data_IF_533118205411
#
_entry.id   IF_533118205411
#
_cell.length_a   1.000
_cell.length_b   1.000
_cell.length_c   1.000
_cell.angle_alpha   90.00
_cell.angle_beta   90.00
_cell.angle_gamma   90.00
#
_symmetry.space_group_name_H-M   'P 1'
#
loop_
_entity.id
_entity.type
_entity.pdbx_description
1 polymer ?
#
# COMPACT_ATOMS: atom_id res chain seq x y z
N UNK A 1 -8.12 -0.20 -25.44
CA UNK A 1 -7.58 0.67 -24.47
C UNK A 1 -8.18 2.26 -24.31
N UNK A 2 -7.84 2.89 -25.62
CA UNK A 2 -8.13 4.35 -25.74
C UNK A 2 -9.57 4.43 -26.04
N UNK A 3 -10.12 3.34 -26.76
CA UNK A 3 -12.03 3.43 -27.39
C UNK A 3 -12.60 3.17 -25.63
N UNK A 4 -12.09 2.71 -24.73
CA UNK A 4 -12.52 2.41 -23.57
C UNK A 4 -12.82 3.56 -23.21
N UNK A 5 -11.89 4.65 -22.44
CA UNK A 5 -11.25 5.89 -22.20
C UNK A 5 -12.45 6.81 -22.73
N UNK A 6 -12.44 6.99 -23.78
CA UNK A 6 -12.83 7.80 -24.94
C UNK A 6 -14.88 8.06 -24.80
N UNK A 7 -15.03 6.97 -23.90
CA UNK A 7 -16.64 6.85 -23.66
C UNK A 7 -17.24 7.62 -21.85
N UNK A 8 -16.10 7.25 -21.12
CA UNK A 8 -15.98 8.24 -19.95
C UNK A 8 -16.65 9.61 -20.18
N UNK A 9 -17.03 9.73 -19.54
CA UNK A 9 -17.02 11.50 -19.48
C UNK A 9 -15.82 11.81 -18.03
N UNK A 10 -15.29 13.30 -18.12
CA UNK A 10 -14.49 13.69 -17.38
C UNK A 10 -15.31 13.77 -16.04
N UNK A 11 -14.95 13.56 -14.61
CA UNK A 11 -15.59 13.74 -13.58
C UNK A 11 -15.43 15.61 -13.26
N UNK A 12 -15.12 16.17 -13.57
CA UNK A 12 -14.42 17.71 -13.50
C UNK A 12 -14.18 18.63 -14.94
N UNK A 13 -14.32 19.63 -14.92
CA UNK A 13 -14.00 20.42 -16.02
C UNK A 13 -12.25 20.34 -15.68
N UNK A 14 -11.26 20.50 -16.62
CA UNK A 14 -10.08 20.31 -16.93
C UNK A 14 -9.48 21.64 -15.80
N UNK A 15 -8.22 21.10 -15.55
CA UNK A 15 -7.57 22.52 -14.51
C UNK A 15 -8.69 23.11 -13.43
N UNK A 16 -9.70 22.48 -12.78
CA UNK A 16 -10.76 22.48 -11.89
C UNK A 16 -10.16 22.11 -10.28
N UNK A 17 -9.33 21.28 -10.40
CA UNK A 17 -8.86 20.80 -9.49
C UNK A 17 -7.48 19.54 -9.74
N UNK A 18 -7.04 19.11 -8.79
CA UNK A 18 -6.14 18.13 -8.93
C UNK A 18 -6.12 16.78 -8.19
N UNK A 19 -6.54 15.50 -8.89
CA UNK A 19 -6.74 14.07 -8.59
C UNK A 19 -6.14 13.24 -9.40
N UNK A 20 -6.20 12.51 -8.72
CA UNK A 20 -4.87 11.18 -8.82
C UNK A 20 -5.84 10.34 -9.88
N UNK A 21 -5.21 9.90 -11.17
CA UNK A 21 -5.88 8.69 -12.55
C UNK A 21 -4.78 7.97 -13.01
N UNK A 22 -4.92 6.79 -12.76
CA UNK A 22 -4.07 5.44 -13.45
C UNK A 22 -4.57 5.65 -15.06
N UNK A 23 -5.83 6.28 -15.39
CA UNK A 23 -5.63 6.05 -16.51
C UNK A 23 -5.05 7.57 -17.51
N UNK A 24 -5.00 8.59 -16.71
CA UNK A 24 -3.87 9.39 -17.17
C UNK A 24 -2.71 9.00 -17.96
N UNK A 25 -2.08 8.47 -16.90
CA UNK A 25 -0.81 7.87 -16.93
C UNK A 25 -0.47 6.77 -17.85
N UNK A 26 -1.86 5.71 -18.11
CA UNK A 26 -1.71 4.93 -19.11
C UNK A 26 -1.74 5.73 -20.83
N UNK A 27 -2.78 6.94 -20.55
CA UNK A 27 -2.55 7.86 -21.67
C UNK A 27 -1.51 8.55 -22.00
N UNK A 28 -0.60 9.00 -20.94
CA UNK A 28 0.31 9.42 -21.11
C UNK A 28 1.60 8.68 -22.11
N UNK A 29 1.48 7.69 -21.46
CA UNK A 29 2.59 6.14 -21.84
C UNK A 29 2.02 6.35 -23.24
N UNK A 30 0.78 6.67 -23.53
CA UNK A 30 0.79 5.98 -25.30
C UNK A 30 0.85 7.30 -26.03
N UNK A 31 1.01 8.61 -25.54
CA UNK A 31 1.45 9.75 -25.76
C UNK A 31 2.76 9.91 -26.24
N UNK A 32 3.56 9.61 -25.08
CA UNK A 32 5.36 8.90 -25.30
C UNK A 32 5.51 7.81 -26.91
N UNK A 33 4.68 6.74 -26.68
CA UNK A 33 4.68 6.03 -28.27
C UNK A 33 4.25 6.85 -29.08
N UNK A 34 3.03 7.57 -29.23
CA UNK A 34 2.57 8.09 -30.65
C UNK A 34 3.58 8.97 -31.11
N UNK A 35 4.68 10.23 -30.06
CA UNK A 35 5.42 11.01 -30.40
C UNK A 35 6.64 10.36 -31.16
N UNK A 36 7.13 9.30 -30.30
CA UNK A 36 8.91 8.85 -30.50
C UNK A 36 8.27 7.42 -31.61
N UNK A 37 7.06 6.78 -31.80
CA UNK A 37 7.18 6.01 -32.67
C UNK A 37 7.83 4.54 -31.78
N UNK A 38 8.46 4.48 -30.75
CA UNK A 38 8.94 3.34 -29.73
C UNK A 38 8.05 2.58 -28.52
N UNK A 39 7.63 1.99 -28.19
CA UNK A 39 7.61 1.61 -27.19
C UNK A 39 7.60 1.80 -25.54
N UNK A 40 6.59 2.36 -24.51
CA UNK A 40 7.03 3.04 -23.31
C UNK A 40 8.21 1.88 -23.07
N UNK A 41 8.18 0.84 -22.75
CA UNK A 41 9.33 0.13 -22.11
C UNK A 41 11.01 0.71 -22.82
N UNK A 42 11.38 1.18 -24.23
CA UNK A 42 11.81 1.00 -25.21
C UNK A 42 12.38 2.84 -24.77
N UNK A 43 11.43 3.39 -24.25
CA UNK A 43 11.66 5.12 -23.98
C UNK A 43 12.17 5.34 -22.59
N UNK A 44 11.39 4.41 -21.60
CA UNK A 44 11.91 4.19 -19.78
C UNK A 44 13.26 3.74 -20.42
N UNK A 45 13.52 2.72 -21.16
CA UNK A 45 14.83 1.82 -20.93
C UNK A 45 16.49 3.02 -21.22
N UNK A 46 15.76 3.98 -22.69
CA UNK A 46 16.39 5.02 -23.45
C UNK A 46 16.66 6.49 -22.18
N UNK A 47 15.58 7.04 -22.07
CA UNK A 47 15.85 7.84 -21.29
C UNK A 47 16.00 7.97 -19.51
N UNK A 48 15.32 6.97 -19.07
CA UNK A 48 15.88 6.93 -17.59
C UNK A 48 16.48 5.38 -17.28
N UNK A 49 16.39 4.83 -17.53
CA UNK A 49 17.32 3.27 -16.73
C UNK A 49 18.35 3.25 -17.19
N UNK A 50 18.56 3.63 -18.51
CA UNK A 50 20.20 3.59 -19.09
C UNK A 50 20.58 4.73 -18.76
N UNK A 51 20.60 6.01 -18.62
CA UNK A 51 21.05 7.19 -18.48
C UNK A 51 21.59 7.14 -16.84
N UNK A 52 20.95 6.41 -15.58
CA UNK A 52 21.33 6.39 -14.27
C UNK A 52 22.00 5.56 -14.00
N UNK A 53 21.56 4.32 -14.67
CA UNK A 53 22.28 2.64 -14.33
C UNK A 53 21.47 1.94 -13.56
N UNK A 54 20.06 1.81 -14.18
CA UNK A 54 19.21 0.97 -13.29
C UNK A 54 19.11 -0.21 -13.70
N UNK A 55 19.79 -0.90 -13.36
CA UNK A 55 19.77 -2.25 -14.05
C UNK A 55 18.65 -3.25 -13.90
N UNK A 56 17.96 -3.29 -12.76
CA UNK A 56 17.11 -4.04 -12.20
C UNK A 56 15.30 -3.23 -12.17
N UNK A 57 15.23 -2.22 -13.43
CA UNK A 57 14.18 -1.66 -13.51
C UNK A 57 14.04 -1.67 -14.93
N UNK A 58 12.81 -2.04 -15.30
CA UNK A 58 12.48 -2.91 -16.96
C UNK A 58 10.66 -2.43 -16.70
N UNK A 59 10.51 -2.58 -17.96
CA UNK A 59 8.82 -2.60 -18.11
C UNK A 59 8.54 -4.20 -17.64
N UNK A 60 7.78 -4.19 -17.10
CA UNK A 60 7.32 -5.24 -16.57
C UNK A 60 6.25 -6.42 -17.38
N UNK A 61 7.18 -7.73 -17.35
CA UNK A 61 6.44 -8.98 -18.15
C UNK A 61 5.51 -9.86 -17.26
N UNK A 62 5.11 -11.11 -17.42
CA UNK A 62 4.66 -12.10 -16.71
C UNK A 62 6.14 -12.39 -15.51
N UNK A 63 5.26 -12.81 -14.84
CA UNK A 63 6.81 -12.84 -13.39
C UNK A 63 7.45 -14.51 -13.63
N UNK A 64 8.80 -14.45 -13.69
CA UNK A 64 9.76 -15.30 -13.60
C UNK A 64 10.84 -15.14 -12.56
N UNK A 65 10.60 -16.21 -11.61
CA UNK A 65 11.35 -16.33 -10.69
C UNK A 65 12.94 -16.87 -10.67
N UNK A 66 13.08 -17.35 -12.07
CA UNK A 66 14.21 -17.58 -13.14
C UNK A 66 15.44 -16.22 -13.04
N UNK A 67 14.60 -15.53 -12.90
CA UNK A 67 15.79 -13.88 -12.76
C UNK A 67 15.78 -13.59 -11.63
N UNK A 68 15.15 -13.97 -10.44
CA UNK A 68 14.69 -13.31 -9.28
C UNK A 68 13.70 -12.34 -9.00
N UNK A 69 12.83 -12.92 -9.89
CA UNK A 69 11.04 -12.21 -9.76
C UNK A 69 10.18 -12.60 -8.68
N UNK A 70 9.85 -11.56 -7.46
CA UNK A 70 8.79 -12.42 -7.06
C UNK A 70 7.43 -12.81 -7.16
N UNK A 71 6.96 -13.46 -6.86
CA UNK A 71 5.59 -13.51 -6.96
C UNK A 71 4.54 -12.62 -5.95
N UNK A 72 3.35 -12.47 -6.22
CA UNK A 72 2.64 -11.70 -5.00
C UNK A 72 1.72 -12.77 -3.99
N UNK A 73 1.41 -12.34 -3.14
CA UNK A 73 0.59 -13.11 -1.90
C UNK A 73 -0.10 -12.37 -1.10
N UNK A 74 -1.15 -12.86 -0.70
CA UNK A 74 -2.20 -12.23 0.20
C UNK A 74 -1.89 -13.29 1.45
N UNK A 75 -2.20 -12.50 2.76
CA UNK A 75 -2.12 -13.30 4.16
C UNK A 75 -3.50 -13.48 4.19
N UNK A 76 -4.11 -14.65 4.96
CA UNK A 76 -5.31 -14.88 4.84
C UNK A 76 -5.10 -15.91 6.25
N UNK A 77 -4.46 -15.80 7.05
CA UNK A 77 -3.85 -16.77 8.29
C UNK A 77 -2.93 -17.86 7.54
N UNK A 78 -2.49 -17.86 6.08
CA UNK A 78 -1.59 -18.45 5.50
C UNK A 78 -1.26 -17.76 4.52
N UNK A 79 -0.24 -17.82 3.34
CA UNK A 79 0.30 -17.18 2.17
C UNK A 79 -0.93 -17.66 1.58
N UNK A 80 -1.16 -17.16 0.41
CA UNK A 80 -1.56 -17.63 -0.86
C UNK A 80 -0.92 -16.90 -1.85
N UNK A 81 -0.74 -17.48 -3.00
CA UNK A 81 -0.10 -16.53 -4.29
C UNK A 81 -1.07 -15.85 -4.95
N UNK A 82 -1.38 -14.46 -5.41
CA UNK A 82 -2.13 -14.04 -5.63
C UNK A 82 -1.87 -14.06 -7.61
N UNK A 83 -3.11 -14.31 -8.04
CA UNK A 83 -3.68 -14.35 -9.84
C UNK A 83 -2.59 -12.72 -10.40
N UNK A 84 -1.64 -13.03 -11.33
CA UNK A 84 -0.63 -11.96 -12.12
C UNK A 84 -1.96 -11.07 -13.16
N UNK A 85 -1.36 -9.41 -12.55
CA UNK A 85 -2.34 -8.71 -13.45
C UNK A 85 -1.39 -8.60 -14.76
N UNK A 86 -1.93 -8.68 -15.87
CA UNK A 86 -1.27 -8.50 -17.22
C UNK A 86 -0.27 -7.29 -17.30
N UNK A 87 0.71 -6.89 -17.71
CA UNK A 87 1.29 -5.23 -17.48
C UNK A 87 0.73 -4.39 -18.69
N UNK A 88 0.06 -4.98 -19.85
CA UNK A 88 -0.64 -3.98 -20.18
C UNK A 88 -1.58 -3.29 -20.34
N UNK A 89 -2.59 -3.61 -19.14
CA UNK A 89 -3.63 -3.06 -17.90
C UNK A 89 -2.53 -2.02 -17.46
N UNK A 90 -2.16 -1.62 -16.30
CA UNK A 90 -1.58 -0.54 -15.61
C UNK A 90 -0.59 0.42 -16.78
N UNK A 91 0.33 -0.45 -17.79
CA UNK A 91 0.90 0.17 -18.82
C UNK A 91 1.59 1.48 -17.93
N UNK A 92 1.17 2.56 -18.63
CA UNK A 92 2.71 3.85 -18.27
C UNK A 92 2.24 3.90 -16.91
N UNK A 93 0.84 3.80 -15.91
CA UNK A 93 0.73 4.06 -14.69
C UNK A 93 1.58 3.07 -13.44
N UNK A 94 1.54 1.92 -14.08
CA UNK A 94 2.32 0.89 -12.83
C UNK A 94 2.54 -0.22 -13.55
N UNK A 95 3.19 -0.25 -14.86
CA UNK A 95 3.79 -1.49 -15.73
C UNK A 95 5.78 -1.51 -14.79
N UNK A 96 6.09 -0.66 -14.18
CA UNK A 96 7.46 -0.49 -13.91
C UNK A 96 8.16 -1.40 -12.90
N UNK A 97 8.96 -2.91 -13.19
CA UNK A 97 9.38 -3.21 -12.18
C UNK A 97 10.71 -2.70 -11.69
N UNK A 98 10.83 -2.76 -10.34
CA UNK A 98 11.92 -2.37 -9.85
C UNK A 98 12.27 -2.85 -8.43
N UNK A 99 13.66 -2.92 -8.07
CA UNK A 99 14.14 -2.90 -6.37
C UNK A 99 14.53 -1.21 -5.70
N UNK A 100 14.26 -1.68 -4.37
CA UNK A 100 14.35 -0.52 -3.77
C UNK A 100 15.77 -0.20 -3.75
N UNK A 101 16.87 -0.30 -4.01
CA UNK A 101 18.49 -0.16 -4.40
C UNK A 101 18.07 0.96 -6.15
N UNK A 102 17.32 0.21 -6.64
CA UNK A 102 17.19 1.28 -7.98
C UNK A 102 16.17 2.05 -8.08
N UNK A 103 15.05 2.15 -6.89
CA UNK A 103 14.07 3.45 -6.56
C UNK A 103 15.49 4.11 -5.96
N UNK A 104 15.34 3.69 -5.44
CA UNK A 104 16.87 5.04 -3.90
C UNK A 104 17.39 6.05 -5.23
N UNK A 105 18.37 5.35 -6.13
CA UNK A 105 18.84 5.80 -6.77
C UNK A 105 18.06 6.65 -8.03
N UNK A 106 16.98 5.73 -8.64
CA UNK A 106 16.34 6.90 -9.28
C UNK A 106 15.88 8.02 -8.83
N UNK A 107 15.56 8.26 -7.28
CA UNK A 107 14.80 9.43 -6.94
C UNK A 107 15.81 10.34 -6.52
N UNK A 108 16.89 10.04 -6.10
CA UNK A 108 18.43 10.36 -5.71
C UNK A 108 18.49 11.02 -7.35
N UNK A 109 18.89 10.64 -8.38
CA UNK A 109 18.86 11.16 -9.61
C UNK A 109 18.60 12.05 -10.25
N UNK A 110 17.05 11.99 -9.91
CA UNK A 110 15.92 12.93 -10.37
C UNK A 110 15.75 14.17 -9.50
N UNK A 111 16.48 14.42 -8.31
CA UNK A 111 16.96 15.40 -7.06
C UNK A 111 17.75 16.19 -7.29
N UNK A 112 18.82 15.05 -8.15
CA UNK A 112 20.07 15.73 -8.52
C UNK A 112 20.28 16.01 -9.82
N UNK A 113 19.07 16.45 -10.66
CA UNK A 113 18.94 17.07 -12.32
C UNK A 113 19.42 16.15 -13.04
N UNK A 114 19.77 15.01 -12.95
CA UNK A 114 20.59 14.19 -13.66
C UNK A 114 19.63 13.14 -14.65
N UNK A 115 18.19 13.53 -14.23
CA UNK A 115 17.18 12.85 -15.48
C UNK A 115 16.18 14.32 -16.12
N UNK A 116 16.17 15.21 -15.24
CA UNK A 116 15.39 16.92 -15.91
C UNK A 116 16.09 18.18 -15.80
N UNK A 117 15.79 19.52 -15.58
CA UNK A 117 15.86 20.07 -15.40
C UNK A 117 15.61 20.96 -14.21
N UNK A 118 16.29 21.42 -13.19
CA UNK A 118 16.04 22.19 -12.25
C UNK A 118 14.35 22.56 -12.04
N UNK A 119 13.75 23.11 -13.47
CA UNK A 119 12.71 23.88 -13.82
C UNK A 119 11.76 22.51 -13.73
N UNK A 120 11.89 22.05 -14.62
CA UNK A 120 10.98 21.17 -14.71
C UNK A 120 10.60 20.07 -12.90
N UNK A 121 11.81 19.88 -12.31
CA UNK A 121 11.91 19.24 -11.14
C UNK A 121 10.85 20.06 -10.29
N UNK A 122 11.20 21.52 -10.25
CA UNK A 122 10.10 22.84 -9.59
C UNK A 122 8.40 22.30 -10.20
N UNK A 123 8.42 22.29 -11.36
CA UNK A 123 6.94 21.52 -11.75
C UNK A 123 6.48 20.12 -11.10
N UNK A 124 7.12 19.29 -10.96
CA UNK A 124 6.78 17.91 -10.66
C UNK A 124 6.28 18.04 -9.19
N UNK A 125 7.44 19.01 -8.32
CA UNK A 125 7.11 19.52 -6.98
C UNK A 125 6.36 20.09 -6.36
N UNK A 126 5.31 20.82 -7.28
CA UNK A 126 4.39 22.10 -7.59
C UNK A 126 3.33 21.86 -7.02
N UNK A 127 2.77 21.07 -5.37
CA UNK A 127 1.46 20.77 -5.37
C UNK A 127 0.00 21.15 -5.37
N UNK A 128 -0.52 20.68 -6.05
CA UNK A 128 -2.35 21.14 -5.85
C UNK A 128 -2.79 20.16 -5.15
N UNK A 129 -3.68 20.75 -4.39
CA UNK A 129 -4.55 19.61 -3.70
C UNK A 129 -3.89 18.32 -3.50
N UNK A 130 -3.11 18.62 -2.67
CA UNK A 130 -1.56 17.60 -2.28
C UNK A 130 -1.17 16.37 -3.43
N UNK A 131 -0.92 16.93 -4.58
CA UNK A 131 -0.63 16.16 -5.96
C UNK A 131 -0.18 17.07 -6.51
N UNK A 132 0.97 16.52 -7.24
CA UNK A 132 2.09 17.09 -8.08
C UNK A 132 2.28 16.85 -9.03
N UNK A 133 2.98 16.62 -10.25
CA UNK A 133 3.12 15.89 -11.26
C UNK A 133 4.01 14.26 -11.40
N UNK A 134 3.10 13.30 -10.58
CA UNK A 134 3.40 12.00 -10.41
C UNK A 134 4.05 11.85 -9.10
N UNK A 135 3.67 12.96 -8.22
CA UNK A 135 5.00 13.13 -6.90
C UNK A 135 3.51 13.60 -6.23
N UNK A 136 3.73 12.90 -4.64
CA UNK A 136 2.55 13.43 -3.13
C UNK A 136 3.48 13.77 -2.42
N UNK A 137 2.97 14.71 -1.51
CA UNK A 137 3.00 15.25 -0.49
C UNK A 137 3.67 14.23 0.78
N UNK A 138 4.52 14.08 0.93
CA UNK A 138 5.03 12.95 2.34
C UNK A 138 5.95 13.58 3.20
N UNK A 139 4.99 14.76 4.03
CA UNK A 139 5.72 14.96 5.51
C UNK A 139 6.09 13.96 6.34
N UNK A 140 6.90 14.07 7.38
CA UNK A 140 7.58 13.28 8.12
C UNK A 140 7.85 14.27 9.70
N UNK A 141 6.80 14.23 10.10
CA UNK A 141 7.01 15.80 11.17
C UNK A 141 6.51 17.25 10.45
N UNK A 142 7.66 17.62 10.59
CA UNK A 142 7.92 19.00 10.10
C UNK A 142 9.08 18.82 8.88
N UNK A 143 9.42 17.88 8.51
CA UNK A 143 10.12 17.43 7.30
C UNK A 143 9.21 17.39 6.49
N UNK A 144 9.31 18.22 5.25
CA UNK A 144 8.84 17.97 3.93
C UNK A 144 9.94 16.95 3.14
N UNK A 145 8.58 15.90 3.13
CA UNK A 145 9.02 14.98 1.67
C UNK A 145 7.87 14.65 0.39
N UNK A 146 8.56 13.87 -0.74
CA UNK A 146 7.91 14.06 -1.39
C UNK A 146 8.60 12.04 -1.82
N UNK A 147 7.24 11.78 -2.40
CA UNK A 147 6.81 10.49 -3.01
C UNK A 147 5.87 10.15 -3.70
N UNK A 148 5.89 8.41 -3.43
CA UNK A 148 4.88 8.02 -4.59
C UNK A 148 4.65 6.55 -3.88
N UNK A 149 3.60 5.50 -3.16
CA UNK A 149 3.25 4.82 -3.37
C UNK A 149 2.36 4.12 -4.26
N UNK A 150 2.71 2.76 -4.40
CA UNK A 150 2.05 1.53 -5.21
C UNK A 150 1.41 0.52 -5.25
N UNK A 151 0.36 -0.02 -5.57
CA UNK A 151 0.21 -1.23 -4.99
C UNK A 151 -0.37 -2.11 -6.63
N UNK A 152 -0.38 -3.51 -6.96
CA UNK A 152 -0.84 -4.35 -7.61
C UNK A 152 -0.78 -5.63 -6.83
N UNK A 153 -1.80 -6.40 -7.47
CA UNK A 153 -2.33 -7.82 -6.91
C UNK A 153 -2.08 -7.30 -5.68
N UNK A 154 -0.96 -8.12 -5.05
CA UNK A 154 -0.24 -8.33 -3.53
C UNK A 154 0.89 -7.73 -3.45
N UNK A 155 1.30 -7.30 -4.18
CA UNK A 155 2.78 -6.41 -4.35
C UNK A 155 2.10 -4.52 -3.46
N UNK A 156 3.20 -4.36 -2.87
CA UNK A 156 2.98 -2.94 -2.06
C UNK A 156 4.03 -2.29 -2.42
N UNK A 157 4.24 -0.75 -2.92
CA UNK A 157 5.60 -0.09 -3.08
C UNK A 157 5.64 1.36 -1.82
N UNK A 158 6.56 1.84 -1.76
CA UNK A 158 6.46 3.43 -1.36
C UNK A 158 7.89 3.77 -1.45
N UNK A 159 7.95 5.03 -2.35
CA UNK A 159 9.22 5.48 -2.09
C UNK A 159 9.10 7.37 -1.82
N UNK A 160 10.20 7.46 -1.01
CA UNK A 160 10.14 8.44 -0.51
C UNK A 160 11.45 9.54 -0.43
N UNK A 161 11.47 10.66 -0.97
CA UNK A 161 13.12 11.14 -0.34
C UNK A 161 12.55 12.80 0.27
N UNK A 162 13.35 13.32 1.19
CA UNK A 162 13.57 14.31 2.25
C UNK A 162 14.61 15.34 1.90
N UNK A 163 13.98 15.92 0.44
CA UNK A 163 15.13 16.95 -0.11
C UNK A 163 15.98 17.96 0.74
N UNK A 164 15.71 18.19 1.65
CA UNK A 164 16.87 19.10 2.85
C UNK A 164 17.72 17.92 3.55
N UNK A 165 17.32 17.35 4.02
CA UNK A 165 17.70 15.58 4.66
C UNK A 165 18.86 15.21 3.44
N UNK A 166 18.63 15.29 2.19
CA UNK A 166 18.67 14.50 0.98
C UNK A 166 18.83 12.88 1.71
N UNK A 167 17.77 12.03 2.27
CA UNK A 167 17.48 10.86 2.56
C UNK A 167 16.46 10.62 1.43
N UNK A 168 17.19 8.95 1.04
CA UNK A 168 15.78 8.51 -0.35
C UNK A 168 15.47 7.41 0.76
N UNK A 169 13.99 6.95 1.08
CA UNK A 169 13.63 5.62 1.13
C UNK A 169 12.86 4.88 0.22
N UNK A 170 13.07 3.66 0.29
CA UNK A 170 12.39 2.77 -0.90
C UNK A 170 11.43 1.63 -0.10
N UNK A 171 10.46 1.11 -0.19
CA UNK A 171 10.42 -0.08 0.63
C UNK A 171 9.37 -0.82 -0.63
N UNK A 172 9.57 -2.24 -0.69
CA UNK A 172 8.62 -3.16 -1.72
C UNK A 172 8.64 -4.45 -0.77
N UNK A 173 7.06 -4.96 -0.79
CA UNK A 173 7.07 -5.74 -0.42
C UNK A 173 6.18 -6.70 -1.54
N UNK A 174 6.39 -8.43 -1.52
CA UNK A 174 5.33 -8.95 -2.09
C UNK A 174 3.93 -9.93 -1.39
N UNK A 175 3.79 -8.96 -0.64
CA UNK A 175 2.69 -9.38 0.42
C UNK A 175 3.16 -8.57 2.03
N UNK A 176 1.86 -8.22 2.77
CA UNK A 176 2.05 -7.49 3.71
C UNK A 176 1.16 -7.81 5.00
N UNK A 177 1.69 -8.61 5.65
CA UNK A 177 1.31 -8.55 7.98
C UNK A 177 1.14 -7.57 7.94
N UNK A 178 1.47 -6.82 8.05
CA UNK A 178 1.68 -5.14 8.48
C UNK A 178 1.83 -4.32 7.61
N UNK A 179 1.59 -2.90 8.38
CA UNK A 179 0.85 -2.01 7.89
C UNK A 179 2.22 -1.27 7.50
N UNK A 180 2.43 -1.10 6.08
CA UNK A 180 3.63 -0.20 5.62
C UNK A 180 4.31 1.00 5.68
N UNK A 181 3.32 1.80 6.58
CA UNK A 181 3.23 2.91 6.51
C UNK A 181 4.32 2.74 8.23
N UNK A 182 3.95 1.78 9.05
CA UNK A 182 4.49 1.46 10.26
C UNK A 182 6.15 0.83 10.47
N UNK A 183 6.18 0.37 9.10
CA UNK A 183 7.97 0.00 9.18
C UNK A 183 8.54 1.46 8.77
N UNK A 184 7.89 2.03 7.71
CA UNK A 184 8.36 3.31 7.05
C UNK A 184 9.30 4.38 7.94
N UNK A 185 7.82 4.69 8.98
CA UNK A 185 7.88 5.61 10.08
C UNK A 185 8.51 5.06 11.40
N UNK A 186 8.54 3.72 11.94
CA UNK A 186 9.59 2.91 12.67
C UNK A 186 11.24 3.23 11.93
N UNK A 187 11.63 2.76 10.75
CA UNK A 187 12.61 3.16 10.14
C UNK A 187 12.51 4.67 10.20
N UNK A 188 11.92 5.41 9.86
CA UNK A 188 12.12 6.80 9.59
C UNK A 188 12.19 7.76 11.79
N UNK A 189 11.49 6.77 12.32
CA UNK A 189 11.67 7.37 13.89
C UNK A 189 13.13 7.22 14.18
N UNK A 190 13.75 5.68 14.16
CA UNK A 190 15.07 5.35 14.34
C UNK A 190 16.18 6.48 13.64
N UNK A 191 15.87 6.52 12.45
CA UNK A 191 16.77 7.14 11.88
C UNK A 191 17.16 9.08 12.70
N UNK A 192 15.91 9.18 12.57
CA UNK A 192 16.23 11.04 13.11
C UNK A 192 16.10 10.68 14.46
N UNK A 193 16.02 9.78 15.47
CA UNK A 193 16.28 9.87 17.18
C UNK A 193 15.10 10.49 17.39
N UNK A 194 13.76 9.66 16.80
CA UNK A 194 12.73 10.13 17.33
C UNK A 194 11.90 9.15 18.49
N UNK A 195 11.05 9.20 19.23
CA UNK A 195 10.74 8.31 19.49
C UNK A 195 10.02 7.40 18.98
N UNK A 196 10.10 5.69 19.41
CA UNK A 196 9.34 4.60 18.54
C UNK A 196 9.26 3.52 19.60
N UNK A 197 8.33 2.62 19.05
CA UNK A 197 7.97 1.85 19.94
C UNK A 197 8.44 0.89 19.11
N UNK A 198 9.14 -0.38 19.73
CA UNK A 198 9.89 -1.81 19.12
C UNK A 198 8.30 -2.46 18.60
N UNK A 199 7.58 -3.20 17.85
CA UNK A 199 6.59 -4.10 17.59
C UNK A 199 7.14 -5.38 18.69
N UNK A 200 6.05 -5.81 19.12
CA UNK A 200 6.29 -7.26 20.14
C UNK A 200 6.00 -8.63 19.01
N UNK A 201 6.59 -9.17 18.41
CA UNK A 201 6.23 -10.47 17.70
C UNK A 201 5.86 -11.71 18.61
N UNK A 202 5.85 -11.69 20.07
CA UNK A 202 5.34 -12.65 20.69
C UNK A 202 4.21 -13.28 19.97
N UNK A 203 4.62 -15.11 19.92
CA UNK A 203 3.79 -15.93 19.00
C UNK A 203 2.88 -16.88 20.45
N UNK A 204 1.37 -15.65 20.68
CA UNK A 204 0.34 -16.37 21.75
C UNK A 204 -0.18 -18.09 20.79
N UNK A 205 0.93 -18.98 21.60
CA UNK A 205 0.11 -20.22 21.69
C UNK A 205 -1.31 -20.33 21.58
N UNK A 206 -2.21 -20.16 20.99
CA UNK A 206 -4.03 -20.06 21.56
C UNK A 206 -4.19 -22.03 20.88
N UNK A 207 -4.76 -22.66 21.92
CA UNK A 207 -5.57 -23.64 22.31
C UNK A 207 -7.09 -23.53 21.09
N UNK A 208 -7.83 -24.46 20.15
CA UNK A 208 -8.31 -23.71 19.97
C UNK A 208 -9.80 -23.78 20.71
N UNK A 209 -9.83 -24.51 21.71
CA UNK A 209 -11.09 -24.67 22.61
C UNK A 209 -11.43 -23.34 23.29
N UNK A 210 -10.47 -22.84 23.84
CA UNK A 210 -10.74 -21.53 24.16
C UNK A 210 -10.90 -20.65 23.59
N UNK A 211 -11.20 -20.33 21.85
CA UNK A 211 -11.67 -19.57 21.03
C UNK A 211 -12.92 -19.50 21.04
N UNK A 212 -13.65 -20.83 21.20
CA UNK A 212 -14.94 -20.87 21.30
C UNK A 212 -15.73 -20.11 22.22
N UNK A 213 -15.18 -19.42 23.20
CA UNK A 213 -16.14 -17.92 24.14
C UNK A 213 -16.12 -16.73 23.32
N UNK A 214 -15.58 -16.57 21.75
CA UNK A 214 -15.16 -15.35 21.08
C UNK A 214 -16.30 -15.27 19.82
N UNK A 215 -16.42 -16.81 19.45
CA UNK A 215 -16.96 -17.01 17.95
C UNK A 215 -18.71 -16.68 18.39
N UNK A 216 -19.21 -16.06 17.64
CA UNK A 216 -20.76 -15.93 17.24
C UNK A 216 -21.21 -14.55 16.53
N UNK A 217 -22.15 -14.09 16.73
CA UNK A 217 -22.67 -12.52 15.97
C UNK A 217 -23.03 -11.63 17.06
N UNK A 218 -22.11 -9.97 16.53
CA UNK A 218 -22.05 -9.28 17.47
C UNK A 218 -22.92 -8.15 16.77
N UNK A 219 -23.40 -6.68 17.70
CA UNK A 219 -24.06 -5.65 16.71
C UNK A 219 -23.27 -4.77 17.94
N UNK A 220 -23.66 -3.62 17.29
CA UNK A 220 -23.16 -2.15 17.55
C UNK A 220 -24.60 -1.42 17.76
N UNK A 221 -24.64 -0.57 18.82
CA UNK A 221 -26.04 0.20 18.82
C UNK A 221 -25.52 1.65 18.59
N UNK A 222 -24.02 1.87 18.26
CA UNK A 222 -23.13 2.94 17.94
C UNK A 222 -22.85 3.28 16.61
N UNK A 223 -22.44 2.32 16.01
CA UNK A 223 -22.96 1.89 14.26
C UNK A 223 -24.04 1.18 14.20
N UNK A 224 -24.23 1.10 12.46
CA UNK A 224 -25.25 0.32 11.85
C UNK A 224 -23.91 -1.04 11.35
N UNK A 225 -23.61 -1.71 12.49
CA UNK A 225 -22.96 -2.83 11.55
C UNK A 225 -23.01 -3.66 12.68
N UNK A 226 -23.01 -5.48 12.08
CA UNK A 226 -23.01 -6.68 12.60
C UNK A 226 -22.05 -7.16 12.13
N UNK A 227 -20.78 -7.80 12.63
CA UNK A 227 -19.92 -8.53 13.03
C UNK A 227 -19.67 -9.91 13.02
N UNK A 228 -19.58 -10.74 12.41
CA UNK A 228 -19.54 -12.12 12.34
C UNK A 228 -18.23 -12.50 13.04
N UNK A 229 -18.03 -13.41 13.89
CA UNK A 229 -16.50 -14.02 14.64
C UNK A 229 -16.79 -15.43 14.48
N UNK A 230 -15.79 -15.90 13.66
CA UNK A 230 -15.81 -17.52 12.96
C UNK A 230 -14.83 -17.69 14.08
N UNK A 231 -14.26 -19.47 13.41
CA UNK A 231 -13.02 -19.90 13.85
C UNK A 231 -12.08 -20.77 12.84
N UNK A 232 -11.05 -20.79 12.38
CA UNK A 232 -10.32 -21.86 12.00
C UNK A 232 -9.11 -22.60 12.72
N UNK A 233 -8.98 -23.97 13.15
CA UNK A 233 -8.43 -24.09 13.64
C UNK A 233 -7.86 -23.04 14.92
N UNK A 234 -6.95 -22.54 15.03
CA UNK A 234 -6.31 -21.70 16.20
C UNK A 234 -6.03 -20.55 15.82
N UNK A 235 -6.98 -20.03 14.68
CA UNK A 235 -7.09 -18.69 14.42
C UNK A 235 -8.74 -17.88 14.17
N UNK A 236 -9.00 -17.27 14.94
CA UNK A 236 -10.08 -16.04 14.73
C UNK A 236 -10.08 -15.55 13.78
N UNK A 237 -11.86 -15.75 12.80
CA UNK A 237 -11.96 -14.70 11.60
C UNK A 237 -13.33 -13.74 11.95
N UNK A 238 -12.55 -12.52 11.64
CA UNK A 238 -13.84 -11.62 11.83
C UNK A 238 -14.11 -11.10 10.41
N UNK A 239 -15.95 -10.98 10.44
CA UNK A 239 -16.59 -10.73 9.08
C UNK A 239 -17.81 -9.81 9.38
N UNK A 240 -17.49 -8.19 8.58
CA UNK A 240 -18.36 -7.49 8.68
C UNK A 240 -20.04 -7.91 7.37
N UNK A 241 -20.51 -7.11 7.92
CA UNK A 241 -21.97 -7.57 7.10
C UNK A 241 -21.57 -6.63 5.73
N UNK A 242 -21.16 -7.73 4.69
CA UNK A 242 -21.19 -7.21 3.33
C UNK A 242 -20.22 -7.29 2.59
N UNK A 243 -19.00 -7.92 3.95
CA UNK A 243 -17.60 -7.61 3.94
C UNK A 243 -17.20 -9.49 3.88
N UNK A 244 -15.86 -9.51 2.84
CA UNK A 244 -15.04 -10.84 3.35
C UNK A 244 -14.73 -10.76 4.72
N UNK A 245 -14.35 -12.33 5.26
CA UNK A 245 -14.06 -12.60 6.57
C UNK A 245 -12.02 -12.20 5.99
N UNK A 246 -12.05 -11.81 7.27
CA UNK A 246 -10.42 -11.26 7.62
C UNK A 246 -10.08 -12.27 9.01
N UNK A 247 -8.50 -12.96 9.07
CA UNK A 247 -7.71 -13.23 10.19
C UNK A 247 -7.64 -12.11 11.37
N UNK A 248 -7.46 -12.86 12.46
CA UNK A 248 -7.40 -11.78 13.52
C UNK A 248 -5.94 -12.81 13.90
N UNK A 249 -4.90 -11.93 14.14
CA UNK A 249 -4.33 -12.27 15.23
C UNK A 249 -4.03 -12.36 16.83
N UNK A 250 -3.54 -12.98 17.74
CA UNK A 250 -3.86 -12.64 19.08
C UNK A 250 -2.12 -11.92 19.54
N UNK A 251 -3.05 -11.11 20.42
CA UNK A 251 -2.10 -9.99 21.07
C UNK A 251 -1.64 -9.71 22.74
N UNK A 252 -2.74 -10.80 22.96
CA UNK A 252 -2.64 -10.71 24.51
C UNK A 252 -4.21 -11.68 25.11
N UNK A 253 -4.48 -11.27 26.33
CA UNK A 253 -5.86 -11.89 26.95
C UNK A 253 -6.83 -11.14 26.23
N UNK A 254 -7.41 -12.43 25.64
CA UNK A 254 -8.87 -11.93 24.91
C UNK A 254 -9.06 -10.46 23.84
N UNK A 255 -7.52 -10.33 23.68
CA UNK A 255 -6.86 -9.55 22.70
C UNK A 255 -6.67 -9.83 20.84
N UNK A 256 -7.32 -9.45 19.72
CA UNK A 256 -7.11 -9.90 18.71
C UNK A 256 -6.55 -8.65 18.16
N UNK A 257 -5.71 -8.74 16.87
CA UNK A 257 -5.57 -7.26 15.94
C UNK A 257 -5.72 -8.11 14.54
N UNK A 258 -6.06 -6.99 13.99
CA UNK A 258 -5.83 -6.64 12.14
C UNK A 258 -5.64 -5.87 11.90
N UNK A 259 -3.51 -5.77 11.79
CA UNK A 259 -2.72 -4.74 11.46
C UNK A 259 -3.48 -4.32 10.09
N UNK A 260 -3.57 -4.73 8.95
CA UNK A 260 -3.96 -4.03 7.79
C UNK A 260 -5.06 -3.43 7.85
N UNK A 261 -5.59 -3.44 8.58
CA UNK A 261 -7.09 -2.19 8.78
C UNK A 261 -6.97 -1.34 10.26
N UNK A 262 -5.72 -1.27 11.23
CA UNK A 262 -6.06 -0.81 12.28
C UNK A 262 -6.78 -1.00 13.41
N UNK A 263 -7.19 -2.23 13.53
CA UNK A 263 -7.97 -2.91 13.66
C UNK A 263 -7.91 -3.71 15.05
N UNK A 264 -8.07 -3.28 16.60
CA UNK A 264 -8.10 -4.10 17.85
C UNK A 264 -9.54 -4.12 17.78
N UNK A 265 -9.55 -5.76 18.71
CA UNK A 265 -10.49 -6.29 19.12
C UNK A 265 -10.26 -6.97 20.27
N UNK A 266 -10.89 -5.97 21.53
CA UNK A 266 -10.97 -6.38 22.79
C UNK A 266 -12.21 -7.22 23.47
N UNK A 267 -11.92 -8.71 23.51
CA UNK A 267 -12.97 -9.15 23.90
C UNK A 267 -13.29 -9.17 25.45
N UNK A 268 -14.43 -9.08 25.78
CA UNK A 268 -15.00 -9.15 27.45
C UNK A 268 -15.89 -10.21 27.52
N UNK A 269 -15.35 -12.05 27.30
CA UNK A 269 -16.31 -12.90 27.52
C UNK A 269 -17.38 -12.76 27.81
N UNK A 270 -17.07 -12.62 29.43
CA UNK A 270 -18.02 -12.91 30.65
C UNK A 270 -19.38 -11.97 30.22
N UNK A 271 -18.54 -10.62 29.67
CA UNK A 271 -19.81 -9.92 29.50
C UNK A 271 -20.03 -9.96 27.81
N UNK A 272 -20.07 -11.45 27.28
CA UNK A 272 -20.95 -11.61 26.21
C UNK A 272 -20.61 -10.50 24.86
N UNK A 273 -19.40 -9.55 25.15
CA UNK A 273 -19.16 -8.28 24.24
C UNK A 273 -17.54 -8.17 23.80
N UNK A 274 -17.46 -7.70 22.87
CA UNK A 274 -15.76 -6.92 22.83
C UNK A 274 -16.47 -5.62 22.12
N UNK A 275 -15.00 -4.88 22.46
CA UNK A 275 -14.25 -3.42 22.11
C UNK A 275 -13.70 -3.49 21.08
N UNK A 276 -14.09 -2.65 19.64
CA UNK A 276 -13.46 -2.76 18.37
C UNK A 276 -12.61 -1.30 18.96
N UNK A 277 -11.16 -1.02 18.36
CA UNK A 277 -10.82 -0.12 18.25
C UNK A 277 -9.92 0.27 16.77
N UNK A 278 -10.72 1.46 16.29
CA UNK A 278 -10.02 1.22 14.13
C UNK A 278 -9.73 2.50 14.63
N UNK A 279 -8.72 2.86 13.60
CA UNK A 279 -8.39 4.16 13.73
C UNK A 279 -8.65 5.51 14.47
N UNK A 280 -8.28 5.20 15.69
CA UNK A 280 -8.51 5.86 17.27
C UNK A 280 -9.76 5.54 17.40
N UNK A 281 -11.18 5.10 16.94
CA UNK A 281 -12.31 5.50 17.06
C UNK A 281 -12.89 4.01 17.96
N UNK A 282 -13.55 4.28 18.56
CA UNK A 282 -13.97 3.04 19.97
C UNK A 282 -15.40 2.71 19.52
N UNK A 283 -15.64 1.53 19.36
CA UNK A 283 -16.88 0.88 19.61
C UNK A 283 -17.30 -0.32 20.33
N UNK A 284 -18.46 -0.40 21.06
CA UNK A 284 -18.87 -1.37 21.47
C UNK A 284 -19.72 -2.14 21.04
N UNK A 285 -19.54 -3.66 20.87
CA UNK A 285 -20.42 -4.37 20.34
C UNK A 285 -20.94 -5.35 21.27
N UNK A 286 -22.28 -5.87 21.52
CA UNK A 286 -22.35 -7.24 21.97
C UNK A 286 -22.86 -8.18 21.38
N UNK A 287 -22.61 -9.08 21.84
CA UNK A 287 -23.16 -10.50 20.82
C UNK A 287 -24.64 -10.69 21.21
N UNK A 288 -24.91 -10.73 19.80
CA UNK A 288 -26.55 -11.13 19.57
C UNK A 288 -26.73 -12.87 20.17
N UNK A 289 -27.63 -12.48 20.90
CA UNK A 289 -28.51 -13.93 21.31
C UNK A 289 -29.11 -14.68 20.30
N UNK A 290 -28.70 -15.64 19.78
CA UNK A 290 -29.74 -16.60 18.56
C UNK A 290 -31.66 -16.59 19.35
#
# INVERSE_FOLDING_TARGET
MIAIFSRQKSDFEPDLKAEYSNTNFVLLGYIIEKLTGKTYGEELKKRVTSKIGLKQTYYGTKANSTKNEAYSYIYQGQWTQMPETDMSIPGGAGAIVSTPADLVKFINALFEGKLISAANLELMTTMRDSYGMAMFAMPFYDIKGYGHSGGIDGFLSLLLYLPKEKIAIAYTSNGTRYSYNDVVMGALNIYFNKSFTIPEFKTITLNSAELDKYVGEYSSTQIPLKITITKKDITLFAQASGQSAFPMEAKGDNKFVYASADATFQFEPDKRRFTLIQKGNTYLFNKTDK
#
